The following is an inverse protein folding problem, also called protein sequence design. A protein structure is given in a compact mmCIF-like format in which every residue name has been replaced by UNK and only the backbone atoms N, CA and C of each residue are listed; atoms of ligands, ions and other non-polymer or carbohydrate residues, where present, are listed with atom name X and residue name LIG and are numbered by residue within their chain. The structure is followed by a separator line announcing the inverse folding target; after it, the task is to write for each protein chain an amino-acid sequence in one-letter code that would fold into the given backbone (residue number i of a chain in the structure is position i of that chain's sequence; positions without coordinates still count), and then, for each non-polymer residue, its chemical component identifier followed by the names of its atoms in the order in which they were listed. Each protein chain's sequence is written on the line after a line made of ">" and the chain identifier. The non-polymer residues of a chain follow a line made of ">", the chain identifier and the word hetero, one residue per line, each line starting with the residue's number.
data_IF_161940586634
#
_entry.id   IF_161940586634
#
_cell.length_a   1.000
_cell.length_b   1.000
_cell.length_c   1.000
_cell.angle_alpha   90.00
_cell.angle_beta   90.00
_cell.angle_gamma   90.00
#
_symmetry.space_group_name_H-M   'P 1'
#
loop_
_entity.id
_entity.type
_entity.pdbx_description
1 polymer ?
#
# COMPACT_ATOMS: atom_id res chain seq x y z
N UNK A 1 -6.12 -6.52 -1.18
CA UNK A 1 -6.77 -5.79 -1.73
C UNK A 1 -8.06 -5.65 -1.07
N UNK A 2 -7.78 -4.22 -0.43
CA UNK A 2 -8.85 -3.37 0.25
C UNK A 2 -10.23 -2.64 -0.28
N UNK A 3 -9.68 -2.67 -1.58
CA UNK A 3 -11.08 -1.68 -2.19
C UNK A 3 -10.53 -0.32 -2.93
N UNK A 4 -9.89 0.08 -2.21
CA UNK A 4 -8.74 1.77 -2.09
C UNK A 4 -7.97 1.82 -2.44
N UNK A 5 -7.85 0.67 -3.90
CA UNK A 5 -6.45 1.04 -4.84
C UNK A 5 -6.91 1.89 -6.05
N UNK A 6 -5.65 1.97 -6.68
CA UNK A 6 -6.33 2.87 -8.08
C UNK A 6 -7.08 1.80 -9.27
N UNK A 7 -7.54 2.23 -10.25
CA UNK A 7 -8.17 0.97 -11.11
C UNK A 7 -7.38 0.25 -11.55
N UNK A 8 -7.60 -0.96 -11.41
CA UNK A 8 -6.54 -1.99 -11.75
C UNK A 8 -5.78 -2.71 -11.00
N UNK A 9 -5.53 -2.07 -10.03
CA UNK A 9 -3.80 -2.16 -9.65
C UNK A 9 -3.54 -3.42 -8.75
N UNK A 10 -4.49 -3.83 -8.40
CA UNK A 10 -4.20 -5.63 -7.68
C UNK A 10 -4.14 -6.64 -8.71
N UNK A 11 -5.19 -6.05 -9.95
CA UNK A 11 -4.71 -7.08 -11.30
C UNK A 11 -3.26 -6.36 -11.86
N UNK A 12 -3.00 -5.63 -12.35
CA UNK A 12 -1.91 -5.11 -13.20
C UNK A 12 -0.37 -5.98 -11.80
N UNK A 13 -0.53 -5.77 -9.93
CA UNK A 13 0.08 -6.21 -9.84
C UNK A 13 0.57 -7.96 -9.35
N UNK A 14 -0.98 -8.14 -9.46
CA UNK A 14 -1.17 -10.08 -9.86
C UNK A 14 -0.81 -10.89 -11.36
N UNK A 15 -0.95 -9.65 -12.16
CA UNK A 15 -0.33 -10.04 -13.29
C UNK A 15 1.50 -10.52 -13.46
N UNK A 16 2.14 -9.72 -12.57
CA UNK A 16 3.21 -9.90 -12.50
C UNK A 16 3.78 -10.54 -11.29
N UNK A 17 3.65 -10.67 -10.33
CA UNK A 17 3.80 -11.51 -8.98
C UNK A 17 3.22 -12.37 -9.12
N UNK A 18 1.61 -12.96 -9.23
CA UNK A 18 0.85 -14.02 -9.17
C UNK A 18 1.55 -15.35 -9.88
N UNK A 19 0.55 -15.98 -10.08
CA UNK A 19 0.77 -17.45 -10.86
C UNK A 19 1.05 -17.46 -11.98
N UNK A 20 0.59 -16.76 -13.16
CA UNK A 20 1.35 -16.32 -14.38
C UNK A 20 1.71 -15.45 -14.94
N UNK A 21 2.23 -15.34 -13.53
CA UNK A 21 3.32 -13.84 -13.27
C UNK A 21 5.10 -14.51 -14.12
N UNK A 22 5.71 -13.52 -14.31
CA UNK A 22 7.27 -14.20 -14.55
C UNK A 22 8.08 -14.76 -13.27
N UNK A 23 7.38 -14.48 -12.02
CA UNK A 23 8.27 -14.61 -10.84
C UNK A 23 7.66 -16.33 -10.26
N UNK A 24 8.42 -17.10 -9.47
CA UNK A 24 8.39 -18.75 -9.05
C UNK A 24 7.82 -17.66 -7.56
N UNK A 25 6.45 -17.50 -7.52
CA UNK A 25 6.11 -16.93 -5.67
C UNK A 25 4.78 -17.43 -5.56
N UNK A 26 4.71 -17.65 -4.03
CA UNK A 26 3.49 -18.07 -3.31
C UNK A 26 2.89 -16.75 -2.99
N UNK A 27 1.98 -16.20 -4.48
CA UNK A 27 1.69 -14.68 -4.32
C UNK A 27 -0.06 -15.33 -3.80
N UNK A 28 -0.72 -15.03 -2.50
CA UNK A 28 -1.90 -14.69 -2.23
C UNK A 28 -2.77 -13.78 -2.27
N UNK A 29 -3.53 -13.75 -3.13
CA UNK A 29 -4.53 -12.16 -3.28
C UNK A 29 -5.45 -12.43 -2.16
N UNK A 30 -5.83 -11.50 -1.34
CA UNK A 30 -6.84 -11.57 -0.61
C UNK A 30 -8.19 -10.38 -0.87
N UNK A 31 -9.08 -10.49 -1.47
CA UNK A 31 -10.10 -9.73 -2.19
C UNK A 31 -10.99 -9.31 -0.79
N UNK A 32 -10.87 -8.14 0.02
CA UNK A 32 -11.49 -7.88 1.11
C UNK A 32 -12.01 -6.08 1.04
N UNK A 33 -12.47 -6.08 -0.22
CA UNK A 33 -13.19 -4.37 -0.67
C UNK A 33 -14.49 -4.24 0.78
N UNK A 34 -15.48 -5.55 0.71
CA UNK A 34 -16.48 -5.37 1.28
C UNK A 34 -16.64 -5.40 3.15
N UNK A 35 -15.57 -5.91 3.41
CA UNK A 35 -15.44 -6.08 5.14
C UNK A 35 -15.05 -4.31 4.96
N UNK A 36 -14.34 -3.63 4.15
CA UNK A 36 -13.08 -2.15 4.44
C UNK A 36 -14.25 -1.31 4.85
N UNK A 37 -15.44 -1.49 3.40
CA UNK A 37 -16.78 -0.35 3.00
C UNK A 37 -17.39 -0.60 3.92
N UNK A 38 -18.01 -1.68 4.69
CA UNK A 38 -18.74 -1.79 6.00
C UNK A 38 -18.38 -1.15 7.34
N UNK A 39 -16.60 -1.48 7.43
CA UNK A 39 -16.70 -0.77 8.30
C UNK A 39 -15.87 1.10 7.86
N UNK A 40 -15.89 1.48 6.88
CA UNK A 40 -16.21 2.65 6.61
C UNK A 40 -16.77 4.13 6.83
N UNK A 41 -18.39 2.77 6.36
CA UNK A 41 -20.08 3.12 6.70
C UNK A 41 -19.97 4.63 7.51
N UNK A 42 -20.13 5.81 6.71
CA UNK A 42 -20.59 6.63 8.08
C UNK A 42 -19.42 7.60 8.28
N UNK A 43 -18.40 7.04 8.28
CA UNK A 43 -16.65 7.37 8.76
C UNK A 43 -16.67 8.68 7.65
N UNK A 44 -16.62 10.03 8.19
CA UNK A 44 -15.65 11.01 7.42
C UNK A 44 -14.44 11.85 7.96
N UNK A 45 -14.24 11.34 9.21
CA UNK A 45 -12.88 12.01 9.89
C UNK A 45 -11.81 11.31 9.26
N UNK A 46 -10.77 12.06 8.84
CA UNK A 46 -9.56 11.33 8.01
C UNK A 46 -9.16 10.18 8.80
N UNK A 47 -8.85 10.90 9.96
CA UNK A 47 -7.97 9.70 11.12
C UNK A 47 -8.31 8.89 11.33
N UNK A 48 -9.43 8.91 11.59
CA UNK A 48 -10.77 8.00 11.93
C UNK A 48 -10.60 6.70 10.88
N UNK A 49 -10.43 7.46 9.81
CA UNK A 49 -10.67 6.33 8.14
C UNK A 49 -8.76 5.50 8.35
N UNK A 50 -8.00 6.59 8.45
CA UNK A 50 -6.42 5.89 8.38
C UNK A 50 -6.36 4.76 9.49
N UNK A 51 -7.11 4.65 11.05
CA UNK A 51 -6.58 4.22 12.27
C UNK A 51 -7.76 2.84 11.71
N UNK A 52 -8.93 3.17 10.91
CA UNK A 52 -9.84 1.83 10.48
C UNK A 52 -9.45 0.76 9.52
N UNK A 53 -8.53 1.53 8.44
CA UNK A 53 -7.98 0.70 7.60
C UNK A 53 -7.12 0.27 8.12
N UNK A 54 -5.89 1.01 8.76
CA UNK A 54 -4.91 0.61 9.57
C UNK A 54 -4.95 -1.14 10.13
N UNK A 55 -6.18 -1.17 11.38
CA UNK A 55 -6.54 -1.67 11.87
C UNK A 55 -6.84 -3.39 11.37
N UNK A 56 -7.85 -2.72 10.41
CA UNK A 56 -8.46 -3.79 9.36
C UNK A 56 -7.57 -4.57 8.59
N UNK A 57 -6.26 -3.60 8.25
CA UNK A 57 -5.35 -4.48 7.24
C UNK A 57 -4.62 -5.71 8.43
N UNK A 58 -4.49 -5.30 9.66
CA UNK A 58 -3.91 -6.15 10.24
C UNK A 58 -4.68 -7.09 11.04
N UNK A 59 -5.64 -6.94 10.65
CA UNK A 59 -7.11 -8.28 11.45
C UNK A 59 -7.24 -9.31 9.78
N UNK A 60 -7.15 -8.50 8.72
CA UNK A 60 -7.03 -9.46 7.89
C UNK A 60 -5.59 -10.12 7.35
N UNK A 61 -4.91 -9.92 7.63
CA UNK A 61 -3.20 -10.59 7.65
C UNK A 61 -3.21 -11.23 8.37
N UNK A 62 -3.17 -11.21 9.67
CA UNK A 62 -3.43 -12.29 10.69
C UNK A 62 -4.25 -13.57 10.13
N UNK A 63 -5.64 -13.23 9.51
CA UNK A 63 -6.72 -14.30 9.43
C UNK A 63 -5.93 -14.71 8.43
N UNK A 64 -5.09 -14.43 7.37
CA UNK A 64 -4.28 -15.05 6.42
C UNK A 64 -3.05 -16.11 7.09
N UNK A 65 -2.44 -15.06 7.21
CA UNK A 65 -1.05 -15.85 8.05
C UNK A 65 -1.17 -17.33 8.69
N UNK A 66 -2.29 -16.94 9.23
CA UNK A 66 -3.02 -18.28 10.47
C UNK A 66 -3.33 -19.58 9.38
N UNK A 67 -3.48 -19.02 8.11
CA UNK A 67 -4.14 -20.12 7.01
C UNK A 67 -2.82 -20.60 6.47
N UNK A 68 -1.65 -20.41 6.69
CA UNK A 68 -0.50 -20.50 6.11
C UNK A 68 0.51 -21.51 7.38
N UNK A 69 0.17 -21.05 8.30
CA UNK A 69 0.53 -21.89 9.56
C UNK A 69 1.53 -21.36 10.41
N UNK A 70 2.70 -21.76 10.78
CA UNK A 70 3.94 -21.50 11.10
C UNK A 70 4.72 -20.27 10.24
N UNK A 71 5.02 -19.14 10.96
CA UNK A 71 6.37 -18.57 9.79
C UNK A 71 7.45 -17.76 10.61
N UNK A 72 8.33 -18.38 10.62
CA UNK A 72 9.69 -18.43 11.47
C UNK A 72 10.32 -16.50 11.12
N UNK A 73 10.37 -15.80 9.70
CA UNK A 73 10.42 -14.50 9.81
C UNK A 73 9.04 -13.96 9.14
N UNK A 74 9.33 -12.44 9.60
CA UNK A 74 8.44 -11.65 8.41
C UNK A 74 9.27 -10.70 7.76
N UNK A 75 9.59 -10.62 6.48
CA UNK A 75 9.92 -9.92 5.56
C UNK A 75 9.19 -8.17 4.96
N UNK A 76 10.58 -7.45 5.02
CA UNK A 76 9.30 -5.66 5.35
C UNK A 76 10.70 -5.31 3.94
N UNK A 77 9.99 -4.22 3.00
CA UNK A 77 10.62 -3.72 2.59
C UNK A 77 11.04 -2.14 3.52
N UNK A 78 11.52 -2.13 4.42
CA UNK A 78 12.35 -0.77 5.05
C UNK A 78 13.62 -0.42 4.31
N UNK A 79 13.20 1.16 4.13
CA UNK A 79 14.65 1.86 3.24
C UNK A 79 15.47 2.69 4.43
N UNK A 80 16.72 2.90 4.20
CA UNK A 80 17.50 3.50 5.09
C UNK A 80 16.74 5.05 5.22
N UNK A 81 16.05 5.79 4.64
CA UNK A 81 15.35 7.04 5.03
C UNK A 81 14.49 6.45 6.24
N UNK A 82 13.51 5.43 6.01
CA UNK A 82 12.13 4.98 7.00
C UNK A 82 13.31 4.83 8.56
N UNK A 83 14.55 4.36 8.30
CA UNK A 83 15.31 4.06 9.44
C UNK A 83 15.99 5.19 9.90
N UNK A 84 16.06 6.72 9.70
CA UNK A 84 16.45 7.82 10.05
C UNK A 84 15.23 8.41 10.85
N UNK A 85 14.18 8.14 10.03
CA UNK A 85 13.11 8.78 10.66
C UNK A 85 12.66 8.22 11.72
N UNK A 86 12.63 7.15 11.79
CA UNK A 86 12.30 5.92 13.31
C UNK A 86 13.34 6.40 14.18
N UNK A 87 14.36 6.30 13.82
CA UNK A 87 15.78 6.71 15.20
C UNK A 87 15.70 8.02 15.41
N UNK A 88 15.18 9.54 14.80
CA UNK A 88 15.14 10.70 15.62
C UNK A 88 14.25 10.91 16.53
N UNK A 89 13.46 9.77 17.16
CA UNK A 89 12.39 10.17 18.51
C UNK A 89 11.45 11.64 18.56
N UNK A 90 11.05 11.54 17.50
CA UNK A 90 9.78 12.78 17.17
C UNK A 90 8.38 11.87 17.09
N UNK A 91 7.37 12.92 17.50
CA UNK A 91 6.30 12.64 17.11
C UNK A 91 5.56 11.33 16.42
N UNK A 92 6.74 11.41 15.32
CA UNK A 92 6.39 10.90 14.07
C UNK A 92 6.57 9.35 14.36
N UNK A 93 7.44 9.07 15.55
CA UNK A 93 7.42 7.87 16.65
C UNK A 93 6.18 7.03 16.72
N UNK A 94 5.18 7.79 17.27
CA UNK A 94 3.89 7.12 17.47
C UNK A 94 3.22 6.66 16.75
N UNK A 95 3.25 7.54 15.06
CA UNK A 95 2.38 7.36 13.83
C UNK A 95 2.76 6.26 13.25
N UNK A 96 4.23 5.73 13.26
CA UNK A 96 4.85 5.38 12.32
C UNK A 96 5.04 3.61 13.27
N UNK A 97 4.49 3.77 14.47
CA UNK A 97 4.47 2.57 15.06
C UNK A 97 3.78 1.47 14.24
N UNK A 98 2.51 1.95 13.99
CA UNK A 98 1.67 1.15 13.30
C UNK A 98 2.22 0.54 11.77
N UNK A 99 2.95 1.09 11.23
CA UNK A 99 3.70 1.00 9.82
C UNK A 99 5.21 -0.14 9.82
N UNK A 100 5.84 -0.24 10.91
CA UNK A 100 6.60 -1.32 10.74
C UNK A 100 6.84 -1.99 12.45
N UNK A 101 5.93 -3.18 12.15
CA UNK A 101 5.98 -3.96 13.16
C UNK A 101 5.37 -3.83 15.03
N UNK A 102 5.28 -2.78 15.32
CA UNK A 102 4.67 -2.20 16.30
C UNK A 102 3.39 -2.25 16.23
N UNK A 103 2.70 -2.88 15.48
CA UNK A 103 1.10 -2.82 15.53
C UNK A 103 0.80 -4.38 14.84
N UNK A 104 1.76 -5.20 15.10
CA UNK A 104 1.25 -6.91 14.57
C UNK A 104 0.62 -7.45 15.96
N UNK A 105 -0.57 -7.60 16.52
CA UNK A 105 -0.99 -8.18 18.09
C UNK A 105 0.44 -9.53 18.59
N UNK A 106 0.20 -9.70 19.41
CA UNK A 106 0.69 -10.65 20.15
C UNK A 106 0.55 -12.38 19.69
N UNK A 107 -0.20 -12.24 19.00
CA UNK A 107 -0.84 -13.90 18.62
C UNK A 107 0.16 -14.25 17.04
N UNK A 108 0.92 -13.71 16.24
CA UNK A 108 1.86 -13.89 15.36
C UNK A 108 3.38 -13.86 15.88
N UNK A 109 3.47 -14.81 16.39
CA UNK A 109 5.47 -14.75 16.85
C UNK A 109 5.91 -15.11 15.53
N UNK A 110 6.69 -14.07 15.13
CA UNK A 110 7.55 -14.54 14.38
C UNK A 110 8.77 -14.60 15.02
N UNK A 111 10.16 -15.31 14.62
CA UNK A 111 11.11 -15.21 15.02
C UNK A 111 11.97 -13.79 15.39
N UNK A 112 12.11 -13.28 14.04
CA UNK A 112 13.28 -12.24 13.58
C UNK A 112 12.23 -11.65 12.62
N UNK A 113 12.52 -10.02 12.69
CA UNK A 113 12.06 -9.17 11.15
C UNK A 113 13.37 -8.64 10.38
N UNK A 114 12.97 -9.31 8.96
CA UNK A 114 14.08 -9.02 8.15
C UNK A 114 14.19 -8.03 7.01
N UNK A 115 14.74 -7.34 6.85
CA UNK A 115 14.69 -5.58 5.98
C UNK A 115 15.52 -5.96 5.08
N UNK A 116 15.94 -6.27 4.23
CA UNK A 116 16.86 -6.57 3.09
C UNK A 116 17.70 -5.26 2.43
N UNK A 117 16.53 -4.14 2.16
CA UNK A 117 16.86 -3.05 1.74
C UNK A 117 17.09 -1.76 2.66
N UNK A 118 16.91 -2.54 3.81
CA UNK A 118 17.75 -1.43 4.79
C UNK A 118 18.47 0.10 5.03
N UNK A 119 19.66 -0.43 4.34
CA UNK A 119 21.00 0.34 3.92
C UNK A 119 20.62 1.47 2.52
N UNK A 120 19.58 1.24 1.80
CA UNK A 120 19.59 1.62 0.52
C UNK A 120 18.32 2.95 0.33
N UNK A 121 18.96 4.04 -0.54
CA UNK A 121 18.02 4.50 -1.01
C UNK A 121 17.34 4.56 -2.30
N UNK A 122 16.48 5.54 -2.43
CA UNK A 122 14.73 5.13 -3.02
C UNK A 122 15.26 4.95 -4.59
N UNK A 123 16.42 5.43 -4.70
CA UNK A 123 16.74 5.54 -6.11
C UNK A 123 17.63 4.07 -6.56
N UNK A 124 18.42 3.86 -5.44
CA UNK A 124 19.31 2.44 -5.27
C UNK A 124 17.96 0.97 -4.89
N UNK A 125 17.05 1.29 -4.52
CA UNK A 125 16.23 0.03 -4.21
C UNK A 125 15.25 -0.34 -5.68
N UNK A 126 15.15 1.65 -6.60
CA UNK A 126 14.52 0.96 -8.03
C UNK A 126 15.68 0.76 -9.31
N UNK A 127 16.93 0.50 -8.86
CA UNK A 127 18.12 -0.07 -9.51
C UNK A 127 18.05 -1.69 -9.24
N UNK A 128 18.11 -1.92 -7.79
CA UNK A 128 18.06 -3.15 -7.56
C UNK A 128 16.30 -4.06 -8.32
N UNK A 129 15.33 -3.37 -8.43
CA UNK A 129 14.17 -3.46 -8.87
C UNK A 129 14.01 -3.92 -10.56
N UNK A 130 14.92 -2.99 -11.02
CA UNK A 130 15.07 -3.57 -12.64
C UNK A 130 16.32 -4.07 -13.02
N UNK A 131 17.34 -4.42 -12.17
CA UNK A 131 18.03 -5.69 -11.70
C UNK A 131 17.50 -7.00 -11.73
N UNK A 132 16.32 -7.10 -10.92
CA UNK A 132 15.40 -8.14 -10.93
C UNK A 132 14.34 -8.37 -11.80
N UNK A 133 14.51 -7.30 -12.90
CA UNK A 133 13.84 -7.86 -14.03
C UNK A 133 11.99 -6.99 -13.69
N UNK A 134 12.08 -6.19 -12.93
CA UNK A 134 10.90 -6.16 -12.67
C UNK A 134 9.91 -4.75 -13.31
N UNK A 135 8.97 -5.26 -14.18
CA UNK A 135 8.76 -3.64 -15.04
C UNK A 135 8.91 -2.11 -14.91
N UNK A 136 9.01 -1.47 -15.64
CA UNK A 136 9.50 -0.49 -15.45
C UNK A 136 8.33 0.64 -14.84
N UNK A 137 7.18 0.24 -15.63
CA UNK A 137 6.25 1.16 -14.92
C UNK A 137 6.15 0.62 -12.98
N UNK A 138 6.23 -0.47 -13.07
CA UNK A 138 5.81 -0.65 -11.47
C UNK A 138 7.28 -0.21 -10.65
N UNK A 139 8.51 0.26 -11.02
CA UNK A 139 9.49 0.34 -10.09
C UNK A 139 9.60 1.86 -10.32
N UNK A 140 8.89 2.45 -11.22
CA UNK A 140 8.78 3.66 -11.24
C UNK A 140 7.22 4.81 -10.70
N UNK A 141 6.16 3.63 -10.14
CA UNK A 141 5.40 4.29 -10.29
C UNK A 141 5.43 4.75 -9.47
N UNK A 142 4.50 5.90 -9.15
CA UNK A 142 4.22 7.03 -8.15
C UNK A 142 4.13 5.88 -6.52
N UNK A 143 4.45 6.82 -5.51
CA UNK A 143 3.57 6.43 -3.84
C UNK A 143 2.70 6.30 -3.79
N UNK A 144 2.05 5.36 -3.35
CA UNK A 144 0.30 5.10 -2.94
C UNK A 144 0.54 5.44 -1.63
N UNK A 145 -0.21 6.21 -0.51
CA UNK A 145 -0.25 6.19 0.43
C UNK A 145 -1.63 4.29 1.24
N UNK A 146 -1.03 4.09 2.07
CA UNK A 146 -1.67 2.19 2.38
C UNK A 146 -2.99 3.12 2.82
N UNK A 147 -3.59 3.90 3.20
CA UNK A 147 -5.26 4.67 3.17
C UNK A 147 -5.33 4.86 1.73
N UNK A 148 -5.18 4.27 0.61
CA UNK A 148 -5.52 4.67 -0.89
C UNK A 148 -6.21 5.14 -0.92
N UNK A 149 -7.22 5.14 -1.75
CA UNK A 149 -8.22 6.48 -2.02
C UNK A 149 -9.17 6.90 -0.87
N UNK A 150 -9.42 6.12 0.52
CA UNK A 150 -10.35 6.79 1.45
C UNK A 150 -9.81 8.08 2.45
N UNK A 151 -8.79 8.51 1.85
CA UNK A 151 -8.16 9.68 1.93
C UNK A 151 -7.97 10.70 1.38
N UNK A 152 -8.07 10.63 -0.30
CA UNK A 152 -8.37 11.03 -0.88
C UNK A 152 -9.78 11.46 -1.35
N UNK A 153 -10.94 10.86 -0.82
CA UNK A 153 -12.39 11.05 -0.64
C UNK A 153 -12.05 11.73 0.47
N UNK A 154 -13.14 13.12 0.23
CA UNK A 154 -13.57 14.07 1.48
C UNK A 154 -14.99 13.69 1.62
N UNK A 155 -15.42 13.58 3.16
CA UNK A 155 -16.22 13.17 3.50
C UNK A 155 -16.33 11.28 3.42
N UNK A 156 -17.69 10.65 3.19
CA UNK A 156 -17.94 9.06 3.66
C UNK A 156 -17.10 8.86 2.59
N UNK A 157 -16.51 7.45 2.66
CA UNK A 157 -16.61 6.27 1.47
C UNK A 157 -17.17 5.17 1.13
N UNK A 158 -18.33 5.55 -0.04
CA UNK A 158 -18.89 4.40 -0.66
C UNK A 158 -18.02 4.03 -2.08
N UNK A 159 -18.76 2.85 -2.33
CA UNK A 159 -18.68 1.80 -3.54
C UNK A 159 -18.37 2.66 -5.06
N UNK A 160 -19.45 3.34 -4.75
CA UNK A 160 -19.38 5.01 -5.85
C UNK A 160 -18.50 5.59 -6.37
N UNK A 161 -18.13 6.19 -5.10
CA UNK A 161 -17.22 7.28 -4.70
C UNK A 161 -15.74 6.90 -5.12
N UNK A 162 -15.58 5.79 -4.55
CA UNK A 162 -14.42 4.89 -4.98
C UNK A 162 -14.39 5.04 -6.68
N UNK A 163 -15.30 4.54 -7.11
CA UNK A 163 -15.14 3.88 -8.54
C UNK A 163 -14.84 5.34 -9.25
N UNK A 164 -15.47 6.42 -8.76
CA UNK A 164 -15.40 7.66 -9.54
C UNK A 164 -14.35 8.13 -9.22
N UNK A 165 -13.75 8.07 -8.07
CA UNK A 165 -12.28 8.37 -8.28
C UNK A 165 -11.36 7.55 -9.01
N UNK A 166 -11.61 6.44 -9.06
CA UNK A 166 -10.38 5.54 -9.58
C UNK A 166 -10.38 5.91 -10.85
N UNK A 167 -11.46 6.31 -11.97
CA UNK A 167 -11.58 6.75 -13.06
C UNK A 167 -10.99 7.82 -13.29
N UNK A 168 -11.31 8.57 -12.64
CA UNK A 168 -11.06 10.52 -12.14
C UNK A 168 -9.06 10.25 -12.39
N UNK A 169 -8.75 9.55 -11.73
CA UNK A 169 -7.68 8.95 -11.64
C UNK A 169 -6.46 8.84 -12.54
N UNK A 170 -7.40 7.55 -13.11
CA UNK A 170 -6.72 7.06 -14.25
C UNK A 170 -6.91 7.97 -15.36
N UNK A 171 -7.86 8.61 -15.29
CA UNK A 171 -7.42 9.81 -16.83
C UNK A 171 -6.43 10.79 -16.49
N UNK A 172 -6.61 10.89 -15.23
CA UNK A 172 -5.90 11.90 -14.91
C UNK A 172 -4.03 11.87 -15.04
N UNK A 173 -3.74 10.30 -14.56
CA UNK A 173 -2.43 9.87 -14.59
C UNK A 173 -1.84 9.77 -16.51
N UNK A 174 -2.83 9.12 -16.92
CA UNK A 174 -2.59 8.98 -18.69
C UNK A 174 -2.72 10.15 -19.21
N UNK A 175 -3.44 11.27 -18.72
CA UNK A 175 -3.01 12.76 -19.55
C UNK A 175 -1.84 13.28 -19.19
N UNK A 176 -1.09 13.02 -17.35
CA UNK A 176 0.35 13.41 -17.76
C UNK A 176 1.64 12.61 -17.96
N UNK A 177 0.77 10.88 -18.42
CA UNK A 177 2.14 10.41 -19.37
C UNK A 177 1.96 10.74 -20.51
N UNK A 178 0.84 11.27 -21.37
CA UNK A 178 0.78 11.55 -22.60
C UNK A 178 1.99 13.10 -22.96
N UNK A 179 1.21 13.34 -21.59
CA UNK A 179 2.52 15.05 -22.05
C UNK A 179 3.66 14.98 -21.33
N UNK A 180 4.12 13.81 -21.43
CA UNK A 180 5.69 13.41 -20.43
C UNK A 180 5.78 13.89 -19.81
N UNK A 181 5.03 14.35 -18.66
CA UNK A 181 5.45 14.66 -17.32
C UNK A 181 5.43 13.79 -16.00
N UNK A 182 5.05 12.45 -16.16
CA UNK A 182 4.98 11.68 -15.25
C UNK A 182 6.29 10.99 -14.79
N UNK A 183 7.20 11.31 -15.33
CA UNK A 183 8.85 11.36 -14.64
C UNK A 183 9.62 12.66 -14.00
N UNK A 184 8.67 13.94 -14.61
CA UNK A 184 9.49 15.11 -14.07
C UNK A 184 8.08 15.26 -12.50
N UNK A 185 7.18 15.27 -12.33
CA UNK A 185 6.56 15.65 -11.24
C UNK A 185 6.53 14.43 -9.90
N UNK A 186 6.70 15.02 -8.64
CA UNK A 186 7.34 14.37 -7.75
C UNK A 186 5.98 13.73 -6.89
N UNK A 187 4.21 13.63 -7.48
CA UNK A 187 3.35 12.99 -6.83
C UNK A 187 2.21 13.71 -7.62
N UNK A 188 1.21 12.94 -8.20
CA UNK A 188 0.32 13.69 -8.61
C UNK A 188 -1.02 12.43 -8.06
N UNK A 189 -2.50 13.39 -8.18
CA UNK A 189 -3.74 12.59 -8.06
C UNK A 189 -4.54 12.68 -8.28
N UNK A 190 -5.76 12.03 -8.15
CA UNK A 190 -7.19 12.96 -8.14
C UNK A 190 -7.75 12.76 -6.77
N UNK A 191 -8.58 14.03 -6.48
CA UNK A 191 -9.39 13.95 -5.13
C UNK A 191 -10.50 14.12 -5.16
N UNK A 192 -11.88 13.58 -4.61
CA UNK A 192 -13.04 13.74 -4.51
C UNK A 192 -13.47 14.62 -3.95
N UNK A 193 -13.69 16.03 -3.73
CA UNK A 193 -14.34 17.04 -2.81
C UNK A 193 -15.83 16.22 -2.52
N UNK A 194 -16.40 17.01 -1.43
CA UNK A 194 -18.08 16.44 -0.95
C UNK A 194 -18.68 17.15 -2.44
N UNK A 195 -19.34 16.02 -3.04
CA UNK A 195 -20.62 16.63 -3.70
C UNK A 195 -21.47 15.88 -3.04
#
# INVERSE_FOLDING_TARGET
>A
DHGLLRKNEGDEVEAVFGPDGPYDLNFIRVNAQERYYSKLAGVKEPEQKRKIIGEEFIRVFEEEAKKIGAVDFLVQGTIYPDVVESGLGGESAVIKSHHNVGGLPDCVDFKEIIEPLRDLFKDEVRKAGLEMGIPEYLVYRQPFPGPGLGIRIIGEVTAEKVKMVQDADAIYREEIANAGLDKTIGQYFAALTNM
#
